data_IF_052851070317
#
_entry.id   IF_052851070317
#
_cell.length_a   1.000
_cell.length_b   1.000
_cell.length_c   1.000
_cell.angle_alpha   90.00
_cell.angle_beta   90.00
_cell.angle_gamma   90.00
#
_symmetry.space_group_name_H-M   'P 1'
#
loop_
_entity.id
_entity.type
_entity.pdbx_description
1 polymer ?
#
# COMPACT_ATOMS: atom_id res chain seq x y z
N UNK A 1 -20.03 -19.88 -16.23
CA UNK A 1 -19.60 -18.38 -16.67
C UNK A 1 -19.53 -17.80 -15.50
N UNK A 2 -18.51 -17.87 -14.27
CA UNK A 2 -18.66 -17.28 -13.10
C UNK A 2 -18.08 -15.51 -13.11
N UNK A 3 -19.29 -14.66 -13.31
CA UNK A 3 -18.87 -13.80 -12.68
C UNK A 3 -18.20 -12.88 -11.53
N UNK A 4 -16.93 -13.32 -11.06
CA UNK A 4 -16.42 -12.63 -9.83
C UNK A 4 -15.99 -11.15 -10.60
N UNK A 5 -16.63 -10.06 -9.92
CA UNK A 5 -16.54 -8.97 -9.87
C UNK A 5 -15.28 -8.53 -9.23
N UNK A 6 -14.24 -7.95 -10.11
CA UNK A 6 -12.84 -7.80 -9.85
C UNK A 6 -13.53 -6.07 -10.03
N UNK A 7 -13.02 -5.13 -8.96
CA UNK A 7 -13.62 -4.11 -8.75
C UNK A 7 -12.44 -2.94 -9.86
N UNK A 8 -12.32 -3.67 -11.16
CA UNK A 8 -11.51 -2.66 -11.95
C UNK A 8 -11.46 -1.42 -12.50
N UNK A 9 -12.58 -0.26 -11.93
CA UNK A 9 -12.27 0.48 -12.45
C UNK A 9 -12.06 2.13 -11.69
N UNK A 10 -12.23 1.95 -10.34
CA UNK A 10 -11.97 3.00 -9.58
C UNK A 10 -9.52 3.17 -9.88
N UNK A 11 -9.33 1.94 -10.18
CA UNK A 11 -7.90 2.10 -8.95
C UNK A 11 -7.10 2.53 -10.26
N UNK A 12 -6.97 2.85 -11.93
CA UNK A 12 -6.08 3.46 -12.74
C UNK A 12 -6.00 4.82 -12.50
N UNK A 13 -7.38 5.79 -12.81
CA UNK A 13 -7.05 6.96 -13.22
C UNK A 13 -6.42 7.64 -11.75
N UNK A 14 -6.55 7.56 -10.24
CA UNK A 14 -6.27 7.95 -9.51
C UNK A 14 -4.13 6.65 -8.73
N UNK A 15 -3.68 6.50 -8.92
CA UNK A 15 -2.47 5.51 -8.98
C UNK A 15 -1.53 6.79 -9.51
N UNK A 16 -1.61 7.21 -11.12
CA UNK A 16 -0.74 8.15 -11.50
C UNK A 16 -0.53 9.75 -10.49
N UNK A 17 -2.00 9.90 -9.89
CA UNK A 17 -2.05 10.98 -9.70
C UNK A 17 -1.30 10.94 -7.71
N UNK A 18 -1.75 9.89 -7.05
CA UNK A 18 -0.90 9.71 -6.08
C UNK A 18 0.60 9.39 -5.62
N UNK A 19 1.11 8.78 -7.15
CA UNK A 19 2.33 8.84 -7.18
C UNK A 19 2.91 10.57 -7.85
N UNK A 20 2.36 10.46 -8.30
CA UNK A 20 2.93 12.15 -8.39
C UNK A 20 2.78 13.16 -7.13
N UNK A 21 1.36 13.05 -6.41
CA UNK A 21 1.20 14.16 -5.74
C UNK A 21 0.99 13.97 -4.00
N UNK A 22 1.17 12.48 -3.76
CA UNK A 22 1.59 11.79 -2.72
C UNK A 22 2.90 11.12 -2.53
N UNK A 23 3.04 10.45 -3.18
CA UNK A 23 4.54 9.29 -2.73
C UNK A 23 5.76 10.26 -2.29
N UNK A 24 6.07 11.35 -2.85
CA UNK A 24 7.35 12.24 -2.91
C UNK A 24 6.91 12.85 -1.91
N UNK A 25 6.27 12.81 -1.01
CA UNK A 25 5.68 13.97 0.33
C UNK A 25 5.96 12.32 1.59
N UNK A 26 6.17 11.18 0.77
CA UNK A 26 5.98 10.24 1.87
C UNK A 26 7.56 9.22 2.43
N UNK A 27 7.87 10.04 3.72
CA UNK A 27 9.30 9.53 4.23
C UNK A 27 9.86 8.07 3.79
N UNK A 28 11.22 8.31 3.17
CA UNK A 28 11.36 6.85 2.94
C UNK A 28 12.71 6.47 3.92
N UNK A 29 13.13 5.25 3.79
CA UNK A 29 14.10 4.79 4.74
C UNK A 29 15.74 5.53 4.29
N UNK A 30 15.71 6.04 4.99
CA UNK A 30 17.63 6.69 4.87
C UNK A 30 18.68 5.69 5.19
N UNK A 31 18.63 4.37 5.67
CA UNK A 31 19.46 3.95 6.16
C UNK A 31 18.91 2.26 5.63
N UNK A 32 20.13 1.43 5.16
CA UNK A 32 19.94 -0.27 4.74
C UNK A 32 19.78 0.06 3.38
N UNK A 33 19.73 -1.25 3.34
CA UNK A 33 19.42 -1.57 1.54
C UNK A 33 17.92 -1.10 1.22
N UNK A 34 18.15 -0.49 -0.07
CA UNK A 34 17.00 0.16 -0.43
C UNK A 34 15.63 -1.08 -0.49
N UNK A 35 14.50 -0.41 0.05
CA UNK A 35 13.34 -1.33 0.24
C UNK A 35 12.81 -1.74 -1.32
N UNK A 36 12.56 -2.72 -1.41
CA UNK A 36 12.63 -3.71 -3.16
C UNK A 36 10.92 -3.25 -3.17
N UNK A 37 9.78 -3.19 -1.83
CA UNK A 37 9.10 -3.32 -1.62
C UNK A 37 8.09 -1.83 -2.43
N UNK A 38 7.24 -1.90 -3.53
CA UNK A 38 6.69 -0.55 -4.23
C UNK A 38 5.84 0.05 -3.05
N UNK A 39 6.17 1.00 -2.86
CA UNK A 39 5.59 2.26 -1.97
C UNK A 39 3.95 2.60 -2.45
N UNK A 40 3.96 2.66 -3.72
CA UNK A 40 2.21 2.76 -4.12
C UNK A 40 1.63 1.93 -3.82
N UNK A 41 2.00 0.15 -4.04
CA UNK A 41 1.21 -0.96 -3.62
C UNK A 41 1.06 -0.75 -1.61
N UNK A 42 1.84 -0.10 -0.89
CA UNK A 42 1.99 0.11 0.25
C UNK A 42 0.64 0.73 0.81
N UNK A 43 1.02 2.04 0.27
CA UNK A 43 0.01 3.01 0.60
C UNK A 43 -1.65 2.98 0.41
N UNK A 44 -1.61 2.15 -0.95
CA UNK A 44 -3.24 1.83 -1.66
C UNK A 44 -3.60 0.66 -0.36
N UNK A 45 -2.73 -0.01 -0.01
CA UNK A 45 -3.36 -1.12 0.81
C UNK A 45 -3.46 -0.37 2.38
N UNK A 46 -2.72 0.68 3.05
CA UNK A 46 -3.25 1.53 4.03
C UNK A 46 -4.36 2.33 3.69
N UNK A 47 -4.30 2.70 2.61
CA UNK A 47 -5.93 3.45 2.33
C UNK A 47 -7.15 2.56 2.30
N UNK A 48 -6.72 0.98 1.52
CA UNK A 48 -7.90 -0.02 1.75
C UNK A 48 -7.98 -0.25 3.39
N UNK A 49 -7.21 -0.63 4.41
CA UNK A 49 -7.61 -0.73 5.18
C UNK A 49 -8.19 0.62 6.09
N UNK A 50 -8.28 2.05 6.15
CA UNK A 50 -8.67 3.32 6.34
C UNK A 50 -9.81 3.19 5.95
N UNK A 51 -10.28 2.94 4.96
CA UNK A 51 -11.59 3.36 4.27
C UNK A 51 -12.41 2.32 4.40
N UNK A 52 -12.44 0.63 4.85
CA UNK A 52 -13.01 -0.45 5.04
C UNK A 52 -12.73 -1.21 6.73
N UNK A 53 -11.68 -0.68 7.45
CA UNK A 53 -11.80 -0.95 8.88
C UNK A 53 -11.21 -2.53 9.27
N UNK A 54 -10.78 -3.03 8.20
CA UNK A 54 -10.55 -4.23 8.20
C UNK A 54 -9.38 -4.96 8.95
N UNK A 55 -9.21 -5.86 9.41
CA UNK A 55 -7.94 -6.08 10.27
C UNK A 55 -6.65 -5.90 9.77
N UNK A 56 -5.15 -5.74 10.27
CA UNK A 56 -4.16 -5.68 9.19
C UNK A 56 -3.71 -6.98 9.06
N UNK A 57 -4.24 -8.42 9.64
CA UNK A 57 -3.93 -9.58 9.32
C UNK A 57 -4.78 -9.91 8.26
N UNK A 58 -6.13 -9.43 7.38
CA UNK A 58 -6.62 -9.25 6.33
C UNK A 58 -6.69 -8.70 5.67
N UNK A 59 -5.50 -8.05 5.21
CA UNK A 59 -4.79 -7.07 4.03
C UNK A 59 -4.80 -8.28 2.95
N UNK A 60 -4.88 -8.00 1.94
CA UNK A 60 -4.69 -8.30 0.53
C UNK A 60 -3.64 -9.00 0.08
N UNK A 61 -2.68 -9.49 0.88
CA UNK A 61 -0.99 -8.58 0.26
C UNK A 61 -0.74 -9.30 -0.85
N UNK A 62 -1.51 -10.39 -1.36
CA UNK A 62 -0.80 -11.49 -2.68
C UNK A 62 -1.75 -10.63 -3.88
N UNK A 63 -2.85 -9.91 -3.56
CA UNK A 63 -3.42 -8.99 -4.98
C UNK A 63 -2.25 -7.64 -5.50
N UNK A 64 -1.03 -7.22 -4.30
CA UNK A 64 -0.53 -6.53 -4.46
C UNK A 64 0.92 -6.71 -4.42
N UNK A 65 1.53 -8.18 -4.48
CA UNK A 65 2.53 -8.55 -4.12
C UNK A 65 2.90 -9.73 -4.36
N UNK A 66 2.97 -9.76 -5.88
CA UNK A 66 3.06 -11.37 -6.51
C UNK A 66 3.68 -12.05 -5.87
N UNK A 67 5.34 -11.51 -6.50
CA UNK A 67 6.36 -12.12 -6.06
C UNK A 67 7.14 -12.12 -5.03
N UNK A 68 6.69 -11.13 -4.21
CA UNK A 68 7.42 -10.59 -2.71
C UNK A 68 6.80 -11.12 -1.73
N UNK A 69 7.70 -11.75 -0.96
CA UNK A 69 7.47 -12.30 0.64
C UNK A 69 7.35 -10.86 1.54
N UNK A 70 5.90 -10.37 1.23
CA UNK A 70 5.66 -9.13 2.50
C UNK A 70 4.51 -9.63 3.40
N UNK A 71 4.68 -8.98 4.40
CA UNK A 71 3.54 -9.64 5.79
C UNK A 71 3.07 -8.37 6.31
N UNK A 72 1.76 -8.31 6.62
CA UNK A 72 1.31 -7.48 7.08
C UNK A 72 2.00 -6.31 8.06
N UNK A 73 2.59 -6.90 9.04
CA UNK A 73 3.58 -6.15 10.21
C UNK A 73 4.49 -5.31 9.10
N UNK A 74 4.84 -5.65 7.45
CA UNK A 74 5.51 -4.63 6.85
C UNK A 74 4.86 -3.42 6.87
N UNK A 75 3.38 -3.70 6.39
CA UNK A 75 2.38 -2.24 6.18
C UNK A 75 2.43 -1.31 7.40
N UNK A 76 2.12 -2.43 8.22
CA UNK A 76 1.19 -1.56 9.63
C UNK A 76 3.25 -0.99 9.79
N UNK A 77 4.32 -1.17 9.88
CA UNK A 77 5.32 -0.47 10.35
C UNK A 77 5.33 0.87 8.93
N UNK A 78 5.00 0.61 8.12
CA UNK A 78 4.92 1.97 6.88
C UNK A 78 4.09 2.83 7.35
N UNK A 79 2.40 2.50 8.11
CA UNK A 79 1.64 3.27 8.74
C UNK A 79 2.64 4.00 9.98
N UNK A 80 2.63 3.49 10.77
CA UNK A 80 3.18 3.66 11.93
C UNK A 80 3.94 4.95 11.40
N UNK A 81 4.88 4.62 10.72
CA UNK A 81 6.01 5.83 10.49
C UNK A 81 5.71 6.69 9.76
N UNK A 82 4.66 6.49 9.02
CA UNK A 82 4.46 8.22 8.40
C UNK A 82 3.04 8.46 9.50
N UNK A 83 2.79 8.10 10.07
CA UNK A 83 1.83 8.53 11.04
C UNK A 83 2.56 9.82 12.09
N UNK A 84 4.15 8.91 12.52
CA UNK A 84 4.58 9.20 13.25
C UNK A 84 5.09 10.30 13.04
N UNK A 85 5.43 10.85 11.64
CA UNK A 85 6.59 12.04 11.24
C UNK A 85 6.02 12.77 10.88
N UNK A 86 4.43 12.31 10.39
CA UNK A 86 3.48 13.75 9.81
C UNK A 86 3.42 13.43 8.32
N UNK A 87 4.11 12.45 7.61
CA UNK A 87 4.02 12.50 6.10
C UNK A 87 2.71 11.91 5.53
#
# INVERSE_FOLDING_TARGET
MSLNKKPKILELSNKDKIEKWIIPYLSRGKRGFPSRLNVLSIFLLIIKRLKTGCQWRELSLKEYFFNEKVSWQSIYYYFNKWSKDGS
#
